data_IF_349384021208
#
_entry.id   IF_349384021208
#
_cell.length_a   1.000
_cell.length_b   1.000
_cell.length_c   1.000
_cell.angle_alpha   90.00
_cell.angle_beta   90.00
_cell.angle_gamma   90.00
#
_symmetry.space_group_name_H-M   'P 1'
#
loop_
_entity.id
_entity.type
_entity.pdbx_description
1 polymer ?
#
# COMPACT_ATOMS: atom_id res chain seq x y z
N UNK A 1 32.06 -55.15 15.46
CA UNK A 1 30.83 -54.71 15.79
C UNK A 1 30.47 -53.49 15.57
N UNK A 2 29.51 -53.04 14.97
CA UNK A 2 28.98 -51.78 14.03
C UNK A 2 29.29 -50.37 14.77
N UNK A 3 29.81 -49.77 13.70
CA UNK A 3 29.57 -48.56 13.36
C UNK A 3 29.11 -47.66 12.64
N UNK A 4 27.61 -47.93 12.49
CA UNK A 4 26.37 -47.48 11.38
C UNK A 4 25.32 -46.85 12.37
N UNK A 5 25.77 -45.61 12.43
CA UNK A 5 24.31 -45.00 13.36
C UNK A 5 24.41 -43.68 13.50
N UNK A 6 25.62 -42.79 13.22
CA UNK A 6 25.78 -41.24 13.55
C UNK A 6 25.73 -40.50 12.18
N UNK A 7 26.06 -41.29 10.84
CA UNK A 7 26.26 -40.65 9.13
C UNK A 7 24.53 -40.21 8.91
N UNK A 8 23.34 -41.00 9.36
CA UNK A 8 22.41 -41.08 8.93
C UNK A 8 21.29 -40.41 9.56
N UNK A 9 21.69 -39.36 10.99
CA UNK A 9 20.72 -38.71 11.33
C UNK A 9 21.63 -37.11 11.41
N UNK A 10 22.68 -37.00 10.81
CA UNK A 10 23.17 -35.64 10.54
C UNK A 10 22.48 -35.26 9.16
N UNK A 11 22.31 -36.47 8.48
CA UNK A 11 21.95 -36.03 7.18
C UNK A 11 20.69 -36.02 6.83
N UNK A 12 19.62 -36.18 7.61
CA UNK A 12 18.43 -36.15 8.05
C UNK A 12 17.97 -34.45 8.57
N UNK A 13 18.80 -33.91 9.62
CA UNK A 13 18.69 -32.89 10.53
C UNK A 13 19.39 -31.70 9.27
N UNK A 14 19.98 -32.19 8.41
CA UNK A 14 20.32 -31.10 7.11
C UNK A 14 19.61 -30.99 6.09
N UNK A 15 18.98 -31.48 5.78
CA UNK A 15 17.86 -31.95 4.71
C UNK A 15 16.82 -31.14 5.79
N UNK A 16 16.23 -31.41 6.36
CA UNK A 16 14.79 -31.10 7.24
C UNK A 16 15.43 -29.22 7.57
N UNK A 17 16.46 -28.69 8.25
CA UNK A 17 17.14 -27.35 8.05
C UNK A 17 17.23 -26.91 7.09
N UNK A 18 17.40 -27.14 6.02
CA UNK A 18 17.55 -27.20 3.92
C UNK A 18 16.27 -26.73 4.25
N UNK A 19 15.68 -28.22 3.70
CA UNK A 19 13.67 -27.72 3.63
C UNK A 19 12.80 -26.52 4.99
N UNK A 20 13.20 -26.45 5.83
CA UNK A 20 12.84 -25.03 7.02
C UNK A 20 13.24 -23.87 6.19
N UNK A 21 14.60 -23.54 5.93
CA UNK A 21 14.93 -22.46 5.52
C UNK A 21 14.87 -21.94 4.30
N UNK A 22 14.58 -23.49 3.31
CA UNK A 22 13.40 -22.81 1.87
C UNK A 22 12.52 -22.65 2.20
N UNK A 23 11.65 -23.26 2.95
CA UNK A 23 10.37 -22.68 3.54
C UNK A 23 10.27 -21.19 4.13
N UNK A 24 11.18 -20.85 5.15
CA UNK A 24 11.04 -19.75 4.99
C UNK A 24 11.50 -18.63 4.77
N UNK A 25 12.32 -19.02 3.39
CA UNK A 25 12.65 -18.00 2.44
C UNK A 25 11.69 -18.07 1.38
N UNK A 26 10.93 -18.99 1.19
CA UNK A 26 9.54 -18.82 0.34
C UNK A 26 8.52 -18.11 1.04
N UNK A 27 8.51 -18.65 2.52
CA UNK A 27 7.25 -17.55 3.36
C UNK A 27 7.57 -16.28 3.36
N UNK A 28 8.75 -15.59 3.51
CA UNK A 28 9.46 -14.63 3.06
C UNK A 28 9.86 -13.90 2.44
N UNK A 29 9.34 -14.89 1.08
CA UNK A 29 9.67 -14.46 -0.46
C UNK A 29 8.05 -13.70 -0.56
N UNK A 30 7.01 -13.82 -0.02
CA UNK A 30 5.81 -13.64 -0.75
C UNK A 30 5.03 -12.50 0.30
N UNK A 31 5.21 -11.76 -0.57
CA UNK A 31 4.42 -10.30 -0.67
C UNK A 31 2.96 -10.51 0.35
N UNK A 32 2.62 -10.23 1.50
CA UNK A 32 1.48 -10.06 2.50
C UNK A 32 0.59 -8.85 1.15
N UNK A 33 -0.59 -9.43 0.98
CA UNK A 33 -1.37 -7.90 0.49
C UNK A 33 -1.52 -6.79 1.69
N UNK A 34 -1.87 -6.12 0.83
CA UNK A 34 -2.45 -4.89 2.13
C UNK A 34 -3.51 -4.35 1.54
N UNK A 35 -4.88 -3.63 2.28
CA UNK A 35 -5.57 -3.21 2.32
C UNK A 35 -5.55 -1.80 2.68
N UNK A 36 -5.38 -0.60 2.71
CA UNK A 36 -5.63 0.33 2.57
C UNK A 36 -6.65 1.38 2.97
N UNK A 37 -7.36 1.76 3.90
CA UNK A 37 -8.75 2.16 4.87
C UNK A 37 -8.49 3.78 4.57
N UNK A 38 -8.19 4.59 2.99
CA UNK A 38 -8.62 6.16 3.10
C UNK A 38 -9.93 6.62 3.58
N UNK A 39 -10.50 7.13 4.89
CA UNK A 39 -11.13 7.35 5.54
C UNK A 39 -11.86 9.19 4.40
N UNK A 40 -10.44 9.64 3.95
CA UNK A 40 -10.61 11.00 4.00
C UNK A 40 -10.94 11.79 4.52
N UNK A 41 -11.64 12.64 4.31
CA UNK A 41 -12.37 13.80 5.02
C UNK A 41 -13.54 12.91 5.46
N UNK A 42 -14.11 12.56 6.00
CA UNK A 42 -15.13 11.70 6.99
C UNK A 42 -15.09 11.34 8.15
N UNK A 43 -15.88 10.86 9.14
CA UNK A 43 -15.96 10.04 10.40
C UNK A 43 -15.71 11.52 11.23
N UNK A 44 -16.65 11.88 12.32
CA UNK A 44 -16.61 12.11 13.22
C UNK A 44 -15.55 11.81 14.37
N UNK A 45 -14.58 12.73 15.46
CA UNK A 45 -14.03 11.77 16.42
C UNK A 45 -14.29 10.91 17.12
N UNK A 46 -15.64 11.25 17.33
CA UNK A 46 -16.53 10.54 18.13
C UNK A 46 -17.26 8.99 17.96
N UNK A 47 -16.70 8.92 16.75
CA UNK A 47 -17.58 7.85 15.71
C UNK A 47 -16.00 6.83 15.43
N UNK A 48 -14.92 7.66 15.35
CA UNK A 48 -13.97 6.92 15.00
C UNK A 48 -13.24 6.02 15.52
N UNK A 49 -13.50 5.78 16.56
CA UNK A 49 -12.96 4.31 17.61
C UNK A 49 -13.93 2.98 17.20
N UNK A 50 -15.19 3.58 17.63
CA UNK A 50 -16.10 2.43 16.83
C UNK A 50 -16.03 1.89 15.58
N UNK A 51 -15.98 2.72 14.63
CA UNK A 51 -15.17 2.42 13.06
C UNK A 51 -14.49 1.87 12.87
N UNK A 52 -13.37 2.31 14.04
CA UNK A 52 -12.08 1.51 13.49
C UNK A 52 -11.68 -0.23 14.22
N UNK A 53 -12.29 0.20 15.53
CA UNK A 53 -12.20 -1.46 16.11
C UNK A 53 -13.06 -2.45 15.21
N UNK A 54 -14.42 -1.70 15.15
CA UNK A 54 -15.18 -2.81 14.09
C UNK A 54 -14.13 -3.42 12.29
N UNK A 55 -13.71 -2.43 12.22
CA UNK A 55 -12.81 -3.21 11.01
C UNK A 55 -11.74 -3.51 11.27
N UNK A 56 -10.97 -3.57 12.46
CA UNK A 56 -10.14 -4.14 13.35
C UNK A 56 -10.55 -5.75 13.24
N UNK A 57 -11.35 -5.65 14.18
CA UNK A 57 -11.67 -6.89 14.61
C UNK A 57 -12.62 -8.04 13.66
N UNK A 58 -12.86 -7.33 12.44
CA UNK A 58 -13.65 -8.03 11.42
C UNK A 58 -12.50 -8.46 10.43
N UNK A 59 -11.02 -8.03 10.51
CA UNK A 59 -10.06 -8.61 9.30
C UNK A 59 -8.88 -8.93 10.20
N UNK A 60 -9.28 -9.21 11.37
CA UNK A 60 -8.36 -9.92 12.40
C UNK A 60 -7.76 -11.33 11.91
N UNK A 61 -7.02 -11.67 11.64
CA UNK A 61 -6.37 -13.10 11.08
C UNK A 61 -6.54 -13.08 9.54
N UNK A 62 -6.99 -11.82 8.74
CA UNK A 62 -7.10 -12.48 7.63
C UNK A 62 -5.79 -12.84 6.29
N UNK A 63 -4.73 -12.52 7.06
CA UNK A 63 -3.50 -13.05 6.31
C UNK A 63 -3.33 -11.62 5.65
N UNK A 64 -4.06 -10.38 5.79
CA UNK A 64 -3.87 -9.32 5.31
C UNK A 64 -3.51 -8.05 6.15
N UNK A 65 -2.30 -7.40 5.65
CA UNK A 65 -1.93 -6.13 6.38
C UNK A 65 -2.93 -4.84 6.08
N UNK A 66 -3.70 -4.49 6.98
CA UNK A 66 -4.41 -3.53 7.28
C UNK A 66 -3.96 -1.71 7.80
N UNK A 67 -4.37 -1.43 6.68
CA UNK A 67 -3.34 0.24 6.91
C UNK A 67 -4.40 1.50 6.89
N UNK A 68 -5.05 1.78 8.57
CA UNK A 68 -6.45 2.78 8.59
C UNK A 68 -5.60 3.89 8.14
N UNK A 69 -5.98 4.90 7.18
CA UNK A 69 -5.94 6.17 6.88
C UNK A 69 -6.96 7.31 7.39
N UNK A 70 -7.20 7.38 8.75
CA UNK A 70 -7.81 8.39 9.06
C UNK A 70 -7.26 10.09 8.53
N UNK A 71 -8.79 11.25 9.02
CA UNK A 71 -8.25 12.30 9.48
C UNK A 71 -6.89 12.65 10.50
N UNK A 72 -6.54 13.49 10.31
CA UNK A 72 -4.79 13.69 11.11
C UNK A 72 -5.43 13.85 12.76
N UNK A 73 -6.95 14.55 12.64
CA UNK A 73 -7.38 14.50 14.13
C UNK A 73 -7.87 13.18 15.04
N UNK A 74 -7.40 12.29 14.14
CA UNK A 74 -8.18 10.97 14.98
C UNK A 74 -6.98 10.09 15.38
N UNK A 75 -5.85 10.62 14.43
CA UNK A 75 -4.51 9.41 14.55
C UNK A 75 -4.17 9.25 16.41
N UNK A 76 -3.91 9.87 17.31
CA UNK A 76 -4.11 10.20 19.03
C UNK A 76 -4.62 9.15 19.28
N UNK A 77 -6.30 9.33 18.91
CA UNK A 77 -7.60 8.63 19.70
C UNK A 77 -6.72 7.03 19.09
N UNK A 78 -6.93 6.53 17.65
CA UNK A 78 -6.51 5.60 17.44
C UNK A 78 -5.89 4.48 17.61
N UNK A 79 -4.17 5.29 18.09
CA UNK A 79 -2.78 5.24 18.06
C UNK A 79 -3.08 3.78 18.79
N UNK A 80 -3.61 3.64 19.79
CA UNK A 80 -3.81 2.46 21.10
C UNK A 80 -4.30 0.70 20.30
N UNK A 81 -4.58 1.14 18.78
CA UNK A 81 -5.54 0.51 17.90
C UNK A 81 -4.67 -0.75 17.55
N UNK A 82 -3.47 -0.37 17.04
CA UNK A 82 -2.19 -1.22 16.17
C UNK A 82 -1.85 -2.36 17.02
N UNK A 83 -1.62 -3.21 15.60
CA UNK A 83 -1.17 -4.47 15.96
C UNK A 83 0.01 -5.00 14.66
N UNK A 84 0.37 -5.85 14.93
CA UNK A 84 0.84 -6.45 13.54
C UNK A 84 0.89 -6.66 12.08
N UNK A 85 -0.89 -6.80 12.59
CA UNK A 85 -1.85 -6.80 11.39
C UNK A 85 -2.69 -5.44 11.54
N UNK A 86 -2.14 -4.67 11.77
CA UNK A 86 -3.01 -3.18 11.75
C UNK A 86 -2.41 -1.96 11.73
N UNK A 87 -2.01 -1.37 11.27
CA UNK A 87 -1.30 0.02 10.96
C UNK A 87 -2.02 0.92 11.17
N UNK A 88 -1.50 2.27 11.16
CA UNK A 88 -1.94 3.63 11.27
C UNK A 88 -1.18 4.07 10.16
N UNK A 89 -1.88 4.84 9.06
CA UNK A 89 -1.65 5.78 7.68
C UNK A 89 -2.20 6.99 7.84
N UNK A 90 -0.65 8.06 7.44
CA UNK A 90 -1.87 9.39 7.40
C UNK A 90 -2.05 10.03 6.06
N UNK A 91 -2.73 10.70 5.89
CA UNK A 91 -3.54 11.08 4.29
C UNK A 91 -2.33 11.60 3.72
N UNK A 92 -1.40 12.65 4.25
CA UNK A 92 -0.49 13.73 3.76
C UNK A 92 0.70 13.79 4.88
N UNK A 93 1.32 14.66 4.21
CA UNK A 93 2.76 15.06 5.18
C UNK A 93 3.40 16.36 4.73
N UNK A 94 4.15 17.12 5.62
CA UNK A 94 5.13 18.26 4.72
C UNK A 94 6.53 17.59 4.45
N UNK A 95 7.11 17.79 3.49
CA UNK A 95 8.03 17.32 3.27
C UNK A 95 9.71 18.11 4.57
N UNK A 96 9.33 19.38 5.31
CA UNK A 96 10.21 19.67 6.63
C UNK A 96 9.49 18.98 7.43
N UNK A 97 10.55 18.85 9.00
CA UNK A 97 10.66 18.52 9.47
C UNK A 97 10.04 19.54 11.07
N UNK A 98 10.10 20.42 10.63
CA UNK A 98 9.60 21.64 11.38
C UNK A 98 9.77 23.11 10.84
N UNK A 99 9.19 23.65 10.92
CA UNK A 99 9.49 25.08 10.82
C UNK A 99 7.95 26.33 11.13
N UNK A 100 7.72 27.45 10.08
CA UNK A 100 6.63 28.41 10.26
C UNK A 100 6.35 27.89 9.12
N UNK A 101 5.46 26.72 9.10
CA UNK A 101 4.64 25.71 8.54
C UNK A 101 3.33 25.50 8.77
N UNK A 102 2.11 26.79 8.58
CA UNK A 102 0.75 27.08 9.54
C UNK A 102 0.03 25.80 8.86
N UNK A 103 -0.49 24.54 9.72
CA UNK A 103 -1.22 23.55 8.92
C UNK A 103 -0.54 22.23 8.78
N UNK A 104 0.77 22.29 8.33
CA UNK A 104 1.92 21.26 8.07
C UNK A 104 2.44 20.58 9.07
N UNK A 105 1.79 19.16 8.93
CA UNK A 105 2.16 18.06 9.72
C UNK A 105 3.85 17.53 9.17
N UNK A 106 5.02 17.51 10.25
CA UNK A 106 5.85 16.35 9.76
C UNK A 106 5.61 15.13 9.99
N UNK A 107 6.79 14.46 9.11
CA UNK A 107 7.24 13.15 9.49
C UNK A 107 7.39 13.04 11.72
N UNK A 108 8.19 13.35 11.95
CA UNK A 108 8.37 13.25 13.15
C UNK A 108 7.10 13.43 13.86
N UNK A 109 6.04 14.49 13.93
CA UNK A 109 4.82 14.58 14.23
C UNK A 109 3.99 13.17 14.10
N UNK A 110 4.00 12.29 12.80
CA UNK A 110 3.41 11.17 12.89
C UNK A 110 4.18 10.24 13.20
N UNK A 111 5.19 10.03 13.48
CA UNK A 111 6.13 8.93 14.18
C UNK A 111 5.63 8.86 15.54
N UNK A 112 5.75 10.21 16.58
CA UNK A 112 5.30 10.12 17.84
C UNK A 112 3.96 9.77 17.85
N UNK A 113 2.79 9.81 16.57
CA UNK A 113 1.88 9.20 17.10
C UNK A 113 1.81 7.34 17.10
N UNK A 114 3.03 6.78 16.66
CA UNK A 114 2.83 5.49 16.09
C UNK A 114 2.29 5.32 14.41
N UNK A 115 2.49 6.42 13.74
CA UNK A 115 1.74 6.22 12.38
C UNK A 115 3.26 5.61 11.53
N UNK A 116 2.39 4.59 10.55
CA UNK A 116 3.84 3.77 10.04
C UNK A 116 3.22 3.80 8.40
N UNK A 117 2.62 4.39 7.84
CA UNK A 117 2.22 4.75 6.46
C UNK A 117 1.92 6.29 6.23
N UNK A 118 2.09 7.10 5.33
CA UNK A 118 1.61 8.01 4.74
C UNK A 118 1.51 8.14 2.94
N UNK A 119 0.18 8.42 3.21
CA UNK A 119 -0.46 8.62 1.68
C UNK A 119 -0.04 9.64 0.68
N UNK A 120 1.23 9.79 -0.24
CA UNK A 120 1.57 10.63 -0.80
C UNK A 120 1.20 10.86 -2.17
N UNK A 121 0.51 12.08 -2.85
CA UNK A 121 0.65 12.17 -4.16
C UNK A 121 -1.11 11.50 -4.83
N UNK A 122 -1.85 11.44 -4.23
CA UNK A 122 -3.47 10.96 -4.28
C UNK A 122 -4.07 11.85 -4.79
N UNK A 123 -4.56 11.70 -6.00
CA UNK A 123 -5.24 12.23 -7.02
C UNK A 123 -6.06 13.69 -6.68
N UNK A 124 -7.00 13.54 -5.76
CA UNK A 124 -7.70 14.82 -5.13
C UNK A 124 -6.75 15.97 -4.33
N UNK A 125 -5.79 15.51 -3.90
CA UNK A 125 -4.72 16.30 -3.48
C UNK A 125 -4.16 17.08 -4.30
N UNK A 126 -3.65 16.35 -5.88
CA UNK A 126 -3.02 16.73 -7.13
C UNK A 126 -3.92 17.93 -7.56
N UNK A 127 -4.99 17.55 -7.77
CA UNK A 127 -6.32 18.45 -8.17
C UNK A 127 -6.31 20.02 -7.34
N UNK A 128 -6.30 19.34 -5.85
CA UNK A 128 -7.14 20.82 -4.83
C UNK A 128 -5.45 21.62 -4.69
N UNK A 129 -4.93 21.07 -4.77
CA UNK A 129 -3.25 22.13 -4.76
C UNK A 129 -1.80 21.48 -6.08
N UNK A 130 -2.30 21.99 -6.86
CA UNK A 130 -1.14 21.72 -8.00
C UNK A 130 0.35 22.05 -8.01
N UNK A 131 0.69 22.86 -7.28
CA UNK A 131 1.91 23.33 -6.57
C UNK A 131 2.65 22.16 -5.17
N UNK A 132 1.40 21.37 -5.02
CA UNK A 132 2.43 20.35 -4.16
C UNK A 132 2.96 19.51 -5.09
N UNK A 133 2.78 18.81 -6.29
CA UNK A 133 3.38 18.38 -7.61
C UNK A 133 4.57 18.38 -7.81
N UNK A 134 5.75 19.44 -7.91
CA UNK A 134 6.80 19.68 -7.08
C UNK A 134 7.58 19.27 -5.81
N UNK A 135 6.82 18.90 -4.96
CA UNK A 135 6.89 18.71 -3.74
C UNK A 135 7.11 17.32 -2.95
N UNK A 136 6.20 16.51 -4.09
CA UNK A 136 6.11 14.73 -3.70
C UNK A 136 7.20 14.29 -3.62
N UNK A 137 8.26 14.38 -4.38
CA UNK A 137 9.62 13.61 -4.34
C UNK A 137 10.17 14.37 -3.31
N UNK A 138 10.35 15.30 -2.44
CA UNK A 138 10.45 15.60 -1.30
C UNK A 138 9.63 15.09 0.23
N UNK A 139 8.33 14.88 -0.73
CA UNK A 139 7.83 13.98 0.45
C UNK A 139 8.34 12.51 1.01
N UNK A 140 8.60 12.55 -0.58
CA UNK A 140 8.44 10.47 -0.47
C UNK A 140 10.09 10.48 0.46
N UNK A 141 10.95 11.17 0.08
CA UNK A 141 12.52 11.24 0.85
C UNK A 141 12.07 11.32 2.23
N UNK A 142 11.26 12.48 2.76
CA UNK A 142 11.14 12.63 3.94
C UNK A 142 10.76 11.35 4.86
N UNK A 143 9.64 11.22 4.34
CA UNK A 143 8.90 9.91 4.80
C UNK A 143 9.63 8.54 5.05
N UNK A 144 10.86 8.60 3.84
CA UNK A 144 11.67 7.27 3.81
C UNK A 144 12.51 7.27 4.82
N UNK A 145 13.28 8.58 4.89
CA UNK A 145 14.47 9.04 6.00
C UNK A 145 14.23 9.35 6.84
N UNK A 146 12.86 9.38 7.49
CA UNK A 146 12.14 9.49 8.63
C UNK A 146 11.57 8.11 9.27
N UNK A 147 12.03 6.88 8.42
CA UNK A 147 11.90 5.31 8.61
C UNK A 147 10.43 4.87 8.30
N UNK A 148 9.31 6.22 7.97
CA UNK A 148 7.90 5.50 8.00
C UNK A 148 7.69 5.08 6.14
N UNK A 149 6.58 4.24 5.68
CA UNK A 149 6.53 3.69 4.99
C UNK A 149 5.43 4.64 4.30
N UNK A 150 5.57 4.70 2.50
CA UNK A 150 5.21 5.32 1.64
C UNK A 150 4.01 4.51 0.99
N UNK A 151 2.62 5.07 0.90
CA UNK A 151 1.42 4.77 0.10
C UNK A 151 1.71 6.07 -1.29
N UNK A 152 2.39 5.75 -2.01
CA UNK A 152 2.04 6.35 -3.36
C UNK A 152 1.39 6.48 -4.36
N UNK A 153 0.53 7.55 -4.34
CA UNK A 153 -0.49 7.75 -5.39
C UNK A 153 0.06 7.97 -6.83
N UNK A 154 -0.44 7.22 -7.97
CA UNK A 154 -0.19 7.47 -9.44
C UNK A 154 -1.25 7.06 -10.16
N UNK A 155 -1.23 7.86 -11.73
CA UNK A 155 -2.50 7.43 -12.42
C UNK A 155 -2.92 8.81 -13.24
N UNK A 156 -3.97 8.28 -14.46
CA UNK A 156 -3.94 8.86 -15.36
C UNK A 156 -5.53 9.60 -15.57
N UNK A 157 -5.75 10.81 -15.96
CA UNK A 157 -6.66 11.36 -16.04
C UNK A 157 -7.81 10.98 -17.64
N UNK A 158 -8.73 11.10 -17.90
CA UNK A 158 -9.92 10.20 -18.94
C UNK A 158 -9.09 10.25 -20.37
N UNK A 159 -8.73 11.94 -20.34
CA UNK A 159 -8.52 12.30 -21.49
C UNK A 159 -7.01 11.65 -22.11
N UNK A 160 -5.93 11.63 -21.06
CA UNK A 160 -5.01 10.48 -21.13
C UNK A 160 -5.62 9.20 -21.82
N UNK A 161 -5.97 8.58 -20.65
CA UNK A 161 -6.27 7.45 -20.74
C UNK A 161 -7.15 7.10 -22.64
N UNK A 162 -8.16 8.36 -22.93
CA UNK A 162 -8.75 8.27 -24.31
C UNK A 162 -7.67 8.30 -25.07
N UNK A 163 -6.48 8.97 -24.61
CA UNK A 163 -5.48 9.37 -25.84
C UNK A 163 -5.06 7.80 -26.25
N UNK A 164 -4.77 6.47 -25.22
CA UNK A 164 -3.65 6.08 -25.70
C UNK A 164 -2.52 6.09 -24.67
N UNK A 165 -2.39 7.15 -24.07
CA UNK A 165 -0.86 7.17 -23.59
C UNK A 165 -0.92 7.32 -21.59
N UNK A 166 -1.47 6.20 -21.16
CA UNK A 166 -2.34 6.03 -20.15
C UNK A 166 -0.31 5.87 -19.07
N UNK A 167 -0.07 4.35 -20.44
CA UNK A 167 1.29 4.03 -19.64
C UNK A 167 2.28 4.86 -19.75
N UNK A 168 2.64 5.53 -21.11
CA UNK A 168 3.94 6.53 -20.62
C UNK A 168 3.85 7.65 -19.77
N UNK A 169 2.54 8.45 -19.91
CA UNK A 169 1.81 9.03 -18.84
C UNK A 169 2.60 8.55 -16.85
N UNK A 170 1.42 7.45 -16.39
CA UNK A 170 2.18 7.20 -15.46
C UNK A 170 3.90 6.29 -15.14
N UNK A 171 4.31 6.44 -16.78
CA UNK A 171 5.88 5.73 -15.96
C UNK A 171 6.29 7.41 -16.46
N UNK A 172 6.13 8.53 -16.69
CA UNK A 172 6.81 9.76 -16.56
C UNK A 172 6.23 10.13 -15.55
N UNK A 173 5.05 10.31 -14.26
CA UNK A 173 4.72 10.91 -12.85
C UNK A 173 5.53 10.11 -12.31
N UNK A 174 5.95 8.54 -12.41
CA UNK A 174 6.89 7.50 -11.62
C UNK A 174 8.22 8.29 -11.59
N UNK A 175 8.64 8.44 -12.57
CA UNK A 175 9.75 9.04 -12.87
C UNK A 175 9.95 10.64 -12.53
N UNK A 176 9.16 11.01 -12.57
CA UNK A 176 9.29 12.51 -12.06
C UNK A 176 8.69 12.42 -10.41
N UNK A 177 8.45 11.91 -9.51
CA UNK A 177 8.16 11.95 -8.20
C UNK A 177 9.12 10.91 -7.84
N UNK A 178 9.73 10.35 -7.84
CA UNK A 178 10.56 9.12 -7.58
C UNK A 178 12.71 9.55 -8.05
N UNK A 179 11.99 10.98 -8.34
CA UNK A 179 13.63 11.06 -9.18
C UNK A 179 14.53 11.68 -7.83
N UNK A 180 14.80 12.05 -6.85
CA UNK A 180 15.16 11.89 -5.43
C UNK A 180 15.23 10.54 -4.38
N UNK A 181 14.85 9.54 -4.78
CA UNK A 181 14.79 8.38 -4.21
C UNK A 181 16.00 7.62 -4.95
N UNK A 182 17.22 7.60 -4.09
CA UNK A 182 17.98 7.35 -4.75
C UNK A 182 18.41 5.27 -4.42
N UNK A 183 18.09 4.80 -2.97
CA UNK A 183 17.58 3.88 -2.58
C UNK A 183 16.26 3.13 -2.26
N UNK A 184 16.43 2.11 -3.40
CA UNK A 184 14.87 1.58 -3.53
C UNK A 184 14.76 0.52 -1.91
N UNK A 185 13.46 0.53 -1.15
CA UNK A 185 13.32 -0.40 -0.14
C UNK A 185 12.13 -1.29 -0.12
N UNK A 186 11.65 -2.10 -1.23
CA UNK A 186 10.51 -2.54 -1.56
C UNK A 186 9.37 -2.72 0.20
N UNK A 187 9.62 -2.68 0.40
CA UNK A 187 9.12 -2.85 1.97
C UNK A 187 8.50 -1.83 2.71
N UNK A 188 9.40 -0.47 1.94
CA UNK A 188 8.74 0.83 2.69
C UNK A 188 8.11 1.45 1.37
N UNK A 189 7.81 0.78 0.64
CA UNK A 189 6.95 1.41 -0.90
C UNK A 189 6.06 0.78 -1.25
N UNK A 190 5.02 1.23 -0.81
CA UNK A 190 3.49 0.55 -1.88
C UNK A 190 3.42 1.05 -2.85
N UNK A 191 3.02 1.27 -4.37
CA UNK A 191 2.25 2.12 -5.24
C UNK A 191 1.13 1.72 -5.16
N UNK A 192 0.15 2.75 -5.32
CA UNK A 192 -1.24 2.90 -5.32
C UNK A 192 -1.35 3.18 -6.75
N UNK A 193 -1.99 2.53 -7.64
CA UNK A 193 -2.17 2.76 -9.14
C UNK A 193 -4.09 3.67 -9.16
N UNK A 194 -4.43 4.64 -9.15
CA UNK A 194 -5.44 5.46 -9.49
C UNK A 194 -5.59 5.67 -10.93
N UNK A 195 -7.25 5.13 -11.11
CA UNK A 195 -7.52 5.36 -12.67
C UNK A 195 -8.15 6.82 -12.27
N UNK A 196 -8.20 7.43 -12.16
CA UNK A 196 -8.49 9.11 -11.72
C UNK A 196 -10.12 9.18 -12.70
N UNK A 197 -10.52 8.34 -13.78
CA UNK A 197 -11.71 8.81 -14.47
C UNK A 197 -12.45 7.53 -14.10
N UNK A 198 -11.96 6.74 -13.16
CA UNK A 198 -12.93 6.01 -12.33
C UNK A 198 -13.16 5.88 -11.15
N UNK A 199 -12.82 7.39 -10.23
CA UNK A 199 -13.25 7.63 -9.05
C UNK A 199 -14.09 8.49 -8.98
N UNK A 200 -14.92 8.36 -8.05
CA UNK A 200 -16.24 8.84 -7.85
C UNK A 200 -17.10 9.06 -8.76
N UNK A 201 -16.80 8.82 -10.11
CA UNK A 201 -17.27 8.75 -11.16
C UNK A 201 -18.80 7.44 -11.04
N UNK A 202 -18.79 6.46 -10.77
CA UNK A 202 -19.46 5.48 -10.79
C UNK A 202 -18.89 4.11 -12.08
N UNK A 203 -18.10 5.03 -12.87
CA UNK A 203 -17.32 4.06 -13.57
C UNK A 203 -16.30 3.28 -13.36
N UNK A 204 -15.96 1.91 -13.57
CA UNK A 204 -14.67 1.23 -12.74
C UNK A 204 -13.75 0.65 -13.96
N UNK A 205 -12.59 0.92 -13.65
CA UNK A 205 -11.75 0.03 -14.67
C UNK A 205 -11.97 -1.52 -14.66
N UNK A 206 -12.10 -2.06 -15.63
CA UNK A 206 -12.07 -3.58 -15.82
C UNK A 206 -10.91 -4.16 -15.39
N UNK A 207 -10.83 -5.39 -14.91
CA UNK A 207 -9.99 -5.75 -14.74
C UNK A 207 -8.56 -6.33 -15.13
N UNK A 208 -8.91 -6.45 -16.49
CA UNK A 208 -7.64 -6.29 -17.78
C UNK A 208 -7.39 -4.72 -17.74
N UNK A 209 -7.66 -4.31 -17.53
CA UNK A 209 -7.09 -2.73 -17.81
C UNK A 209 -6.46 -2.17 -16.14
N UNK A 210 -6.58 -2.73 -15.16
CA UNK A 210 -6.31 -2.72 -13.70
C UNK A 210 -4.80 -3.40 -14.61
N UNK A 211 -4.97 -4.57 -14.64
CA UNK A 211 -3.86 -5.39 -14.77
C UNK A 211 -2.92 -5.14 -15.39
N UNK A 212 -3.27 -4.22 -16.51
CA UNK A 212 -2.29 -4.52 -17.55
C UNK A 212 -1.16 -2.79 -17.09
N UNK A 213 -2.08 -2.00 -16.26
CA UNK A 213 -1.30 -1.32 -15.69
C UNK A 213 -0.54 -1.22 -14.98
N UNK A 214 -1.11 -2.29 -13.75
CA UNK A 214 -0.22 -2.74 -12.59
C UNK A 214 1.13 -3.37 -13.59
N UNK A 215 0.97 -4.45 -14.28
CA UNK A 215 2.45 -4.89 -14.83
C UNK A 215 3.01 -3.44 -15.50
N UNK A 216 2.44 -2.46 -16.18
CA UNK A 216 3.49 -1.54 -17.09
C UNK A 216 4.24 -0.80 -15.83
N UNK A 217 3.78 -0.54 -14.69
CA UNK A 217 4.05 -0.25 -13.82
C UNK A 217 5.38 -1.20 -12.95
N UNK A 218 4.92 -2.46 -12.89
CA UNK A 218 6.01 -3.21 -11.91
C UNK A 218 7.55 -3.54 -13.51
N UNK A 219 7.02 -3.48 -14.32
CA UNK A 219 8.06 -3.20 -15.42
C UNK A 219 8.67 -2.22 -15.42
N UNK A 220 8.21 -0.87 -15.13
CA UNK A 220 9.23 0.64 -14.83
C UNK A 220 9.83 0.29 -13.48
N UNK A 221 9.28 -0.45 -12.86
CA UNK A 221 9.81 -0.66 -11.17
C UNK A 221 11.18 -1.56 -11.47
N UNK A 222 11.14 -2.34 -12.67
CA UNK A 222 12.54 -3.62 -12.79
C UNK A 222 13.14 -3.28 -14.13
N UNK A 223 12.84 -1.39 -14.75
CA UNK A 223 13.98 -1.38 -15.35
C UNK A 223 14.98 -0.08 -14.73
N UNK A 224 14.33 0.39 -13.46
CA UNK A 224 14.73 1.05 -12.91
C UNK A 224 15.39 1.02 -11.46
N UNK A 225 14.95 -0.04 -10.76
CA UNK A 225 15.64 -0.36 -9.33
C UNK A 225 16.15 -2.44 -9.49
N UNK A 226 15.57 -3.12 -10.17
CA UNK A 226 16.25 -4.19 -10.44
C UNK A 226 15.11 -4.81 -10.55
N UNK A 227 14.74 -6.13 -10.93
CA UNK A 227 14.24 -7.35 -10.74
C UNK A 227 13.32 -7.50 -9.31
N UNK A 228 14.55 -8.29 -8.84
CA UNK A 228 14.41 -8.41 -7.35
C UNK A 228 13.42 -7.03 -6.42
N UNK A 229 13.78 -5.86 -6.50
CA UNK A 229 13.11 -5.17 -6.15
C UNK A 229 11.58 -4.99 -6.87
N UNK A 230 11.45 -4.49 -8.00
CA UNK A 230 10.39 -5.15 -8.81
C UNK A 230 9.40 -6.01 -8.57
N UNK A 231 10.25 -7.32 -8.10
CA UNK A 231 9.01 -8.33 -7.43
C UNK A 231 8.34 -7.89 -5.76
N UNK A 232 9.34 -7.98 -5.52
CA UNK A 232 8.88 -7.07 -4.10
C UNK A 232 7.85 -6.25 -3.30
N UNK A 233 7.86 -5.38 -4.45
CA UNK A 233 7.69 -4.10 -4.27
C UNK A 233 5.59 -4.40 -4.70
N UNK A 234 5.08 -3.39 -3.50
CA UNK A 234 3.29 -3.78 -3.51
C UNK A 234 3.01 -2.88 -4.11
N UNK A 235 1.89 -3.27 -5.48
CA UNK A 235 1.15 -2.39 -6.24
C UNK A 235 -0.19 -2.99 -5.87
N UNK A 236 -1.09 -1.91 -5.44
CA UNK A 236 -2.21 -1.67 -5.29
C UNK A 236 -3.22 -1.14 -6.01
N UNK A 237 -4.81 -1.61 -6.14
CA UNK A 237 -5.29 -0.82 -6.88
C UNK A 237 -6.05 0.20 -6.19
N UNK A 238 -6.14 1.28 -6.20
CA UNK A 238 -6.72 2.56 -6.13
C UNK A 238 -8.05 3.22 -6.86
N UNK A 239 -9.00 2.59 -7.58
CA UNK A 239 -9.75 2.98 -8.20
C UNK A 239 -10.94 2.33 -7.09
N UNK A 240 -12.16 2.74 -7.94
CA UNK A 240 -13.48 2.43 -7.40
C UNK A 240 -13.64 0.78 -6.78
N UNK A 241 -13.33 0.20 -5.64
CA UNK A 241 -13.57 -0.79 -5.00
C UNK A 241 -14.25 -1.17 -4.20
N UNK A 242 -15.54 -2.42 -4.49
CA UNK A 242 -16.49 -2.39 -3.49
C UNK A 242 -16.09 -4.01 -3.31
N UNK A 243 -17.19 -4.71 -2.07
CA UNK A 243 -17.22 -6.33 -2.01
C UNK A 243 -17.72 -7.18 -2.72
N UNK A 244 -18.26 -6.48 -3.80
CA UNK A 244 -18.57 -7.09 -5.28
C UNK A 244 -17.85 -6.99 -6.25
N UNK A 245 -16.54 -6.58 -6.50
CA UNK A 245 -15.92 -6.65 -7.57
C UNK A 245 -14.33 -6.70 -7.25
N UNK A 246 -14.23 -6.79 -5.52
CA UNK A 246 -13.30 -6.55 -4.71
C UNK A 246 -11.92 -8.56 -5.31
N UNK A 247 -13.37 -9.83 -5.65
CA UNK A 247 -12.71 -10.74 -6.05
C UNK A 247 -12.11 -10.61 -7.15
N UNK A 248 -12.81 -10.01 -8.37
CA UNK A 248 -12.28 -9.89 -9.29
C UNK A 248 -10.76 -9.04 -9.51
N UNK A 249 -10.79 -8.40 -9.06
CA UNK A 249 -9.92 -7.55 -8.92
C UNK A 249 -8.56 -8.43 -7.54
N UNK A 250 -8.52 -9.58 -7.24
CA UNK A 250 -7.63 -9.95 -6.09
C UNK A 250 -7.45 -11.05 -7.05
N UNK A 251 -8.27 -11.71 -7.99
CA UNK A 251 -7.86 -12.55 -9.12
C UNK A 251 -6.72 -12.20 -10.30
N UNK A 252 -6.61 -10.82 -10.23
CA UNK A 252 -5.48 -10.42 -11.50
C UNK A 252 -3.97 -10.71 -10.33
N UNK A 253 -3.17 -11.29 -11.60
CA UNK A 253 -1.55 -11.18 -10.85
C UNK A 253 -1.42 -9.91 -10.94
N UNK A 254 -0.29 -9.62 -10.29
CA UNK A 254 0.27 -8.41 -9.87
C UNK A 254 -0.30 -7.14 -9.20
N UNK A 255 -2.15 -7.46 -8.58
CA UNK A 255 -2.54 -6.17 -7.87
C UNK A 255 -2.06 -7.20 -6.36
N UNK A 256 -1.02 -6.44 -5.54
CA UNK A 256 -0.99 -6.81 -4.54
C UNK A 256 -2.43 -6.42 -3.04
N UNK A 257 -3.51 -5.86 -3.50
CA UNK A 257 -4.17 -4.70 -2.31
C UNK A 257 -5.02 -4.10 -3.11
N UNK A 258 -5.51 -3.34 -2.47
CA UNK A 258 -6.43 -1.97 -2.48
C UNK A 258 -6.33 -0.75 -1.44
N UNK A 259 -6.42 0.35 -2.43
CA UNK A 259 -6.09 1.60 -1.33
C UNK A 259 -8.38 2.07 -1.43
N UNK A 260 -8.90 1.59 -0.62
CA UNK A 260 -10.17 1.92 -0.36
C UNK A 260 -10.38 3.30 -0.14
N UNK A 261 -11.33 3.29 -0.20
CA UNK A 261 -12.24 5.48 0.41
C UNK A 261 -13.40 4.73 0.70
N UNK A 262 -14.71 5.14 0.12
CA UNK A 262 -15.86 5.42 0.58
C UNK A 262 -16.24 4.14 1.50
N UNK A 263 -15.91 3.10 0.24
CA UNK A 263 -16.27 1.36 0.82
C UNK A 263 -15.91 1.31 2.48
N UNK A 264 -14.52 1.87 2.36
CA UNK A 264 -13.93 1.84 3.90
C UNK A 264 -14.63 2.24 5.20
N UNK A 265 -15.80 3.26 5.12
CA UNK A 265 -16.56 3.73 5.89
C UNK A 265 -17.83 2.79 6.27
N UNK A 266 -17.38 2.02 5.76
CA UNK A 266 -18.28 0.68 6.43
C UNK A 266 -17.85 -0.54 6.61
N UNK A 267 -17.56 -1.23 7.85
CA UNK A 267 -16.56 -2.40 8.56
C UNK A 267 -16.94 -3.24 7.70
N UNK A 268 -18.31 -3.78 7.61
CA UNK A 268 -18.62 -4.72 6.87
C UNK A 268 -18.19 -4.75 5.29
N UNK A 269 -18.53 -3.69 4.57
CA UNK A 269 -17.96 -3.72 2.80
C UNK A 269 -16.59 -4.02 2.91
N UNK A 270 -15.88 -2.96 3.81
CA UNK A 270 -14.21 -3.06 3.75
C UNK A 270 -14.07 -4.44 3.93
N UNK A 271 -14.22 -5.62 5.65
CA UNK A 271 -13.87 -6.39 5.51
C UNK A 271 -13.95 -7.64 4.51
N UNK A 272 -15.33 -7.38 3.54
CA UNK A 272 -14.97 -8.30 2.62
C UNK A 272 -13.89 -8.09 1.20
N UNK A 273 -13.69 -6.52 1.15
CA UNK A 273 -12.67 -6.36 0.60
C UNK A 273 -11.62 -6.94 0.74
N UNK A 274 -11.27 -6.70 2.11
CA UNK A 274 -9.90 -7.16 2.59
C UNK A 274 -9.77 -9.36 2.48
N UNK A 275 -11.16 -9.66 2.73
CA UNK A 275 -11.29 -11.36 2.85
C UNK A 275 -10.75 -11.87 1.40
N UNK A 276 -11.24 -10.64 -0.16
CA UNK A 276 -10.97 -11.29 -1.31
C UNK A 276 -9.69 -11.28 -1.68
N UNK A 277 -8.63 -10.06 -0.99
CA UNK A 277 -7.50 -10.45 -0.85
C UNK A 277 -6.63 -11.25 -0.10
N UNK A 278 -7.18 -11.77 1.26
CA UNK A 278 -6.54 -12.94 1.35
C UNK A 278 -6.18 -14.29 0.36
N UNK A 279 -5.24 -14.26 0.83
CA UNK A 279 -4.15 -15.02 0.10
C UNK A 279 -4.67 -16.55 -0.35
N UNK A 280 -4.86 -16.03 -1.89
CA UNK A 280 -5.18 -17.83 -2.70
C UNK A 280 -3.73 -18.49 -2.74
N UNK A 281 -3.00 -18.80 -1.69
CA UNK A 281 -2.25 -19.74 -1.61
C UNK A 281 -2.51 -20.96 -0.96
N UNK A 282 -3.28 -21.87 -2.08
CA UNK A 282 -3.05 -23.27 -2.29
C UNK A 282 -2.34 -23.64 -3.33
#
# INVERSE_FOLDING_TARGET
MMVIGRTCIATFRETIWKLRLNFDVKEQMMKRPIVAANWKMNVLPSEACHLAEQIRDSTTGLGVEIVLAPPYTHLALLSHLRSSQFSLGAQNVHNANSGAYTSGISVAMLKDLQVEYVIVGHSERREAFPSEKDLISDKICAILEGGLKVIYCCGESRIIRESGKEMDFVASQLAYDFRAVKLWEPENVVIAYEPIWAIGTGLTATPEQAGAMHNAIRLWLKSHYGHENAEATRIIYGGSVKGSNASDLAAIDGIDGALVGGASLNASEFSQIARAFRHHHQ
#
